data_IF_085774079245
#
_entry.id   IF_085774079245
#
_cell.length_a   1.000
_cell.length_b   1.000
_cell.length_c   1.000
_cell.angle_alpha   90.00
_cell.angle_beta   90.00
_cell.angle_gamma   90.00
#
_symmetry.space_group_name_H-M   'P 1'
#
loop_
_entity.id
_entity.type
_entity.pdbx_description
1 polymer ?
#
# COMPACT_ATOMS: atom_id res chain seq x y z
N UNK A 1 -13.24 2.63 -5.27
CA UNK A 1 -12.13 2.21 -4.35
C UNK A 1 -10.86 1.80 -4.56
N UNK A 2 -9.63 2.38 -4.27
CA UNK A 2 -8.73 2.99 -4.30
C UNK A 2 -8.17 1.21 -4.39
N UNK A 3 -6.97 1.04 -5.40
CA UNK A 3 -6.11 -0.21 -5.28
C UNK A 3 -5.41 -0.57 -4.21
N UNK A 4 -4.87 -2.07 -3.86
CA UNK A 4 -3.95 -2.30 -3.03
C UNK A 4 -3.80 -3.40 -3.20
N UNK A 5 -2.51 -3.80 -3.01
CA UNK A 5 -2.18 -5.31 -3.08
C UNK A 5 -1.90 -6.28 -1.55
N UNK A 6 -2.20 -7.05 -1.28
CA UNK A 6 -2.08 -7.92 0.10
C UNK A 6 -1.58 -9.50 -0.54
N UNK A 7 -0.34 -9.66 0.56
CA UNK A 7 0.25 -10.94 0.37
C UNK A 7 1.10 -11.40 1.55
N UNK A 8 1.69 -12.46 1.31
CA UNK A 8 2.64 -13.24 2.60
C UNK A 8 3.67 -13.44 1.55
N UNK A 9 4.77 -13.37 2.66
CA UNK A 9 6.19 -13.41 2.13
C UNK A 9 6.52 -15.46 2.72
N UNK A 10 6.90 -16.37 1.76
CA UNK A 10 7.48 -17.72 2.21
C UNK A 10 8.30 -17.19 3.34
N UNK A 11 8.73 -18.56 4.29
CA UNK A 11 9.85 -18.70 5.54
C UNK A 11 11.23 -18.60 4.92
N UNK A 12 11.66 -17.78 5.52
CA UNK A 12 13.45 -17.49 4.98
C UNK A 12 13.65 -16.39 3.26
N UNK A 13 12.66 -15.67 3.43
CA UNK A 13 12.88 -14.05 2.72
C UNK A 13 12.58 -13.04 3.47
N UNK A 14 13.24 -13.19 4.39
CA UNK A 14 13.08 -12.21 5.46
C UNK A 14 13.18 -10.19 5.26
N UNK A 15 14.18 -10.39 4.56
CA UNK A 15 14.85 -9.56 3.91
C UNK A 15 14.15 -8.88 2.29
N UNK A 16 12.80 -9.39 1.94
CA UNK A 16 12.29 -8.95 0.56
C UNK A 16 11.18 -8.05 1.18
N UNK A 17 10.62 -7.74 2.48
CA UNK A 17 10.11 -6.42 2.77
C UNK A 17 11.01 -5.24 3.09
N UNK A 18 12.23 -5.33 3.36
CA UNK A 18 12.84 -4.09 3.60
C UNK A 18 13.46 -3.89 2.04
N UNK A 19 13.86 -5.05 1.28
CA UNK A 19 13.89 -4.67 -0.34
C UNK A 19 12.80 -3.41 -0.94
N UNK A 20 11.51 -4.21 -0.65
CA UNK A 20 10.47 -3.57 -1.20
C UNK A 20 10.08 -2.36 -0.35
N UNK A 21 9.86 -1.96 0.85
CA UNK A 21 9.81 -1.15 1.46
C UNK A 21 11.15 0.13 0.58
N UNK A 22 12.37 -0.15 0.36
CA UNK A 22 12.85 0.86 -0.17
C UNK A 22 12.48 1.06 -1.46
N UNK A 23 12.33 0.22 -2.21
CA UNK A 23 11.73 0.34 -3.79
C UNK A 23 10.71 1.21 -3.79
N UNK A 24 9.45 0.97 -3.13
CA UNK A 24 8.31 2.16 -2.59
C UNK A 24 9.12 3.47 -2.11
N UNK A 25 9.96 3.56 -1.04
CA UNK A 25 10.59 5.01 -1.20
C UNK A 25 10.83 5.79 -2.38
N UNK A 26 11.85 4.97 -2.91
CA UNK A 26 12.23 5.39 -3.90
C UNK A 26 11.48 5.63 -5.71
N UNK A 27 10.20 5.04 -5.53
CA UNK A 27 9.69 5.16 -6.57
C UNK A 27 9.07 6.87 -6.59
N UNK A 28 9.30 7.72 -7.50
CA UNK A 28 8.92 9.35 -7.76
C UNK A 28 7.59 9.37 -8.53
N UNK A 29 6.49 8.27 -8.09
CA UNK A 29 5.08 8.34 -8.90
C UNK A 29 4.00 9.61 -8.92
N UNK A 30 2.98 9.77 -9.23
CA UNK A 30 2.08 10.37 -9.10
C UNK A 30 1.02 10.23 -7.48
N UNK A 31 1.43 8.97 -7.38
CA UNK A 31 0.92 8.26 -5.66
C UNK A 31 2.49 7.83 -4.92
N UNK A 32 1.97 8.18 -3.91
CA UNK A 32 3.09 7.36 -2.45
C UNK A 32 2.49 6.31 -2.08
N UNK A 33 3.49 4.89 -2.56
CA UNK A 33 2.87 3.83 -2.06
C UNK A 33 4.11 3.73 -0.58
N UNK A 34 3.15 2.82 0.21
CA UNK A 34 3.79 2.63 1.80
C UNK A 34 3.62 0.73 1.57
N UNK A 35 4.14 0.14 2.43
CA UNK A 35 4.23 -1.35 3.15
C UNK A 35 3.86 -1.12 4.30
N UNK A 36 2.54 -1.96 4.81
CA UNK A 36 2.50 -2.25 6.21
C UNK A 36 2.23 -3.75 6.30
N UNK A 37 2.63 -3.92 7.87
CA UNK A 37 2.23 -5.46 8.07
C UNK A 37 0.73 -5.38 9.29
N UNK A 38 0.30 -6.35 8.92
CA UNK A 38 -0.68 -6.60 9.71
C UNK A 38 -0.55 -7.98 10.02
N UNK A 39 -0.38 -8.11 11.53
CA UNK A 39 -0.52 -9.29 12.75
C UNK A 39 -1.28 -9.99 12.21
N UNK A 40 -1.41 -11.28 12.10
CA UNK A 40 -2.65 -12.19 12.08
C UNK A 40 -2.78 -12.45 13.65
N UNK A 41 -3.97 -12.39 13.98
CA UNK A 41 -5.15 -12.86 15.42
C UNK A 41 -5.03 -14.32 15.01
N UNK A 42 -4.54 -15.26 16.53
CA UNK A 42 -4.47 -16.49 16.15
C UNK A 42 -3.98 -17.12 15.04
N UNK A 43 -3.06 -16.91 14.29
CA UNK A 43 -2.58 -17.36 13.39
C UNK A 43 -1.15 -16.81 12.79
N UNK A 44 -0.18 -17.34 12.23
CA UNK A 44 1.07 -17.41 12.45
C UNK A 44 1.57 -16.16 10.93
N UNK A 45 2.27 -16.05 11.34
CA UNK A 45 2.43 -15.01 9.68
C UNK A 45 1.97 -13.72 9.54
N UNK A 46 2.65 -12.70 9.13
CA UNK A 46 2.35 -11.54 8.53
C UNK A 46 1.43 -11.07 7.57
N UNK A 47 0.13 -10.86 7.22
CA UNK A 47 -0.07 -10.21 6.08
C UNK A 47 0.52 -8.94 5.99
N UNK A 48 1.16 -8.70 4.94
CA UNK A 48 1.74 -7.25 3.89
C UNK A 48 0.81 -6.93 3.46
N UNK A 49 0.54 -5.39 3.45
CA UNK A 49 -0.56 -4.71 2.25
C UNK A 49 0.73 -3.68 2.05
N UNK A 50 0.62 -3.50 0.58
CA UNK A 50 0.80 -2.46 -0.23
C UNK A 50 -0.30 -1.86 -0.80
N UNK A 51 -0.46 -0.19 -0.36
CA UNK A 51 -1.77 0.76 -0.45
C UNK A 51 -1.26 2.04 -0.76
N UNK A 52 -1.76 2.64 -1.48
CA UNK A 52 -1.75 4.37 -1.46
C UNK A 52 -1.15 4.90 0.65
N UNK A 53 -0.18 5.90 0.46
CA UNK A 53 0.04 6.07 1.76
C UNK A 53 -1.22 7.07 2.51
N UNK A 54 -2.01 7.81 1.55
CA UNK A 54 -3.03 8.35 1.90
C UNK A 54 -4.27 8.00 2.33
N UNK A 55 -4.08 6.56 2.26
CA UNK A 55 -5.21 5.87 2.40
C UNK A 55 -4.96 5.71 4.73
N UNK A 56 -3.69 5.43 4.80
CA UNK A 56 -3.15 5.30 5.98
C UNK A 56 -3.68 6.90 6.90
N UNK A 57 -3.19 7.57 5.90
CA UNK A 57 -3.76 9.31 6.85
C UNK A 57 -4.93 9.70 6.75
N UNK A 58 -5.59 9.27 5.72
CA UNK A 58 -6.78 10.00 5.97
C UNK A 58 -7.70 9.14 7.13
N UNK A 59 -6.77 7.95 7.75
CA UNK A 59 -7.88 6.77 8.60
C UNK A 59 -8.45 7.70 9.95
N UNK A 60 -7.40 8.31 10.56
CA UNK A 60 -7.61 9.04 11.55
C UNK A 60 -8.95 10.32 11.18
N UNK A 61 -8.87 10.74 10.09
CA UNK A 61 -9.51 11.78 9.46
C UNK A 61 -11.36 11.11 9.02
N UNK A 62 -10.86 10.25 8.63
CA UNK A 62 -12.69 9.33 8.54
C UNK A 62 -13.08 9.65 10.14
N UNK A 63 -12.51 8.72 10.83
CA UNK A 63 -12.99 8.48 12.08
C UNK A 63 -13.40 9.79 13.18
N UNK A 64 -12.52 10.99 12.87
CA UNK A 64 -13.21 12.33 13.56
C UNK A 64 -14.19 12.87 12.57
N UNK A 65 -14.53 12.11 11.62
CA UNK A 65 -15.78 12.09 10.51
C UNK A 65 -16.72 11.60 10.69
N UNK A 66 -17.02 10.25 11.63
CA UNK A 66 -18.11 9.44 12.09
C UNK A 66 -17.97 8.12 11.30
N UNK A 67 -16.95 8.07 10.53
CA UNK A 67 -16.37 6.59 10.16
C UNK A 67 -15.65 5.84 9.97
N UNK A 68 -15.63 4.74 10.30
CA UNK A 68 -14.11 3.59 10.69
C UNK A 68 -13.99 2.75 8.86
N UNK A 69 -14.77 3.22 8.15
CA UNK A 69 -14.73 3.13 6.60
C UNK A 69 -13.96 4.13 5.93
N UNK A 70 -12.67 3.92 5.85
CA UNK A 70 -11.89 4.96 5.36
C UNK A 70 -11.96 5.02 3.83
N UNK A 71 -11.97 4.12 3.23
CA UNK A 71 -12.26 3.61 1.60
C UNK A 71 -13.50 4.49 1.53
N UNK A 72 -14.52 3.80 2.05
CA UNK A 72 -16.07 4.49 1.63
C UNK A 72 -15.84 6.33 2.27
N UNK A 73 -14.97 6.85 2.62
CA UNK A 73 -14.73 7.94 2.74
C UNK A 73 -14.24 8.62 1.75
N UNK A 74 -12.70 8.20 1.50
CA UNK A 74 -12.41 8.59 0.43
C UNK A 74 -12.88 8.67 -0.44
N UNK A 75 -12.98 8.05 -0.90
CA UNK A 75 -14.51 7.80 -1.88
C UNK A 75 -15.33 8.44 -2.52
N UNK A 76 -16.02 8.90 -1.20
CA UNK A 76 -16.66 10.32 -1.57
C UNK A 76 -16.30 11.57 -1.18
N UNK A 77 -15.13 11.49 -1.12
CA UNK A 77 -14.80 13.07 -0.85
C UNK A 77 -13.70 14.06 -1.68
N UNK A 78 -13.30 12.33 -2.13
CA UNK A 78 -11.92 12.44 -3.17
C UNK A 78 -11.82 11.08 -4.32
N UNK A 79 -13.19 11.56 -5.50
CA UNK A 79 -13.62 10.69 -6.18
C UNK A 79 -12.24 10.41 -7.09
N UNK A 80 -11.64 11.35 -7.90
CA UNK A 80 -10.45 11.20 -8.79
C UNK A 80 -9.21 10.54 -8.30
N UNK A 81 -9.54 10.57 -6.76
CA UNK A 81 -8.00 9.45 -6.08
C UNK A 81 -7.72 7.98 -6.32
N UNK A 82 -8.71 7.43 -6.66
CA UNK A 82 -9.10 6.03 -7.25
C UNK A 82 -8.69 5.96 -8.54
N UNK A 83 -8.90 7.02 -8.99
CA UNK A 83 -8.65 6.84 -11.04
C UNK A 83 -6.68 7.18 -10.93
N UNK A 84 -6.14 8.16 -10.27
CA UNK A 84 -5.00 8.32 -9.82
C UNK A 84 -4.47 7.26 -9.95
N UNK A 85 -4.42 6.41 -8.39
CA UNK A 85 -4.15 5.40 -7.91
C UNK A 85 -3.75 3.95 -9.10
N UNK A 86 -5.14 4.24 -9.86
CA UNK A 86 -4.96 2.93 -10.69
C UNK A 86 -3.70 3.24 -11.72
N UNK A 87 -3.88 4.26 -12.30
CA UNK A 87 -3.01 5.00 -13.43
C UNK A 87 -1.84 4.99 -12.61
N UNK A 88 -1.35 5.30 -11.76
CA UNK A 88 0.11 4.76 -11.05
C UNK A 88 0.51 3.42 -10.96
N UNK A 89 -0.63 2.64 -10.54
CA UNK A 89 -0.23 1.26 -10.24
C UNK A 89 0.61 0.41 -11.09
N UNK A 90 0.84 1.10 -12.45
CA UNK A 90 1.38 -0.26 -13.47
C UNK A 90 2.56 0.36 -13.26
N UNK A 91 3.11 1.75 -13.14
CA UNK A 91 4.46 2.53 -13.11
C UNK A 91 5.11 2.07 -11.93
N UNK A 92 4.33 1.79 -11.06
CA UNK A 92 4.76 1.47 -9.40
C UNK A 92 5.09 -0.43 -9.57
N UNK A 93 4.73 -0.85 -10.43
CA UNK A 93 5.18 -2.67 -10.39
C UNK A 93 6.02 -2.47 -11.37
N UNK A 94 6.04 -1.95 -12.39
CA UNK A 94 7.55 -1.60 -12.99
C UNK A 94 8.82 -1.64 -12.54
N UNK A 95 8.46 0.01 -11.89
CA UNK A 95 9.45 -0.05 -10.93
C UNK A 95 10.07 -0.75 -9.80
N UNK A 96 9.18 -1.36 -9.25
CA UNK A 96 9.16 -2.59 -8.31
C UNK A 96 10.60 -4.08 -8.57
N UNK A 97 9.92 -3.85 -9.84
CA UNK A 97 10.17 -5.58 -10.81
C UNK A 97 11.92 -4.87 -10.98
N UNK A 98 11.90 -3.58 -11.54
CA UNK A 98 13.48 -3.17 -12.08
C UNK A 98 13.85 -3.09 -10.52
N UNK A 99 13.77 -2.52 -9.61
CA UNK A 99 14.34 -2.57 -8.50
C UNK A 99 14.90 -3.75 -7.90
N UNK A 100 13.96 -4.36 -8.00
CA UNK A 100 14.49 -5.94 -6.99
C UNK A 100 15.50 -6.48 -8.33
N UNK A 101 15.32 -6.25 -9.41
CA UNK A 101 16.14 -7.31 -10.11
C UNK A 101 18.08 -6.72 -10.54
N UNK A 102 17.92 -5.43 -9.57
CA UNK A 102 19.57 -4.79 -9.90
C UNK A 102 20.16 -5.15 -8.29
N UNK A 103 19.29 -5.83 -7.44
CA UNK A 103 19.59 -6.28 -6.27
C UNK A 103 20.17 -8.02 -6.26
#
# INVERSE_FOLDING_TARGET
MSPFTSFRVASGEDSLIDRLRTALQAYEGAIQWGIAGHDRHSLPGTNWIIQPVFVDEMRSVAEANGTSDVRSYISQRFPDFALAAYADLCLLAEHVDEFLAKQ
#
